data_IF_688259677919
#
_entry.id   IF_688259677919
#
_cell.length_a   1.000
_cell.length_b   1.000
_cell.length_c   1.000
_cell.angle_alpha   90.00
_cell.angle_beta   90.00
_cell.angle_gamma   90.00
#
_symmetry.space_group_name_H-M   'P 1'
#
loop_
_entity.id
_entity.type
_entity.pdbx_description
1 polymer ?
#
# COMPACT_ATOMS: atom_id res chain seq x y z
N UNK A 1 10.44 -15.20 19.13
CA UNK A 1 9.08 -15.65 19.91
C UNK A 1 8.42 -15.15 19.39
N UNK A 2 6.85 -16.42 19.04
CA UNK A 2 5.61 -16.32 18.33
C UNK A 2 4.88 -15.24 18.88
N UNK A 3 4.35 -14.29 17.89
CA UNK A 3 3.31 -13.10 18.56
C UNK A 3 1.73 -14.16 18.86
N UNK A 4 1.31 -13.87 19.77
CA UNK A 4 -0.26 -14.63 19.98
C UNK A 4 -1.10 -14.12 19.03
N UNK A 5 -2.04 -14.82 18.43
CA UNK A 5 -3.14 -14.57 17.82
C UNK A 5 -4.42 -15.27 17.81
N UNK A 6 -5.79 -14.66 17.35
CA UNK A 6 -6.49 -15.53 17.29
C UNK A 6 -7.16 -15.83 15.57
N UNK A 7 -7.42 -16.68 15.28
CA UNK A 7 -8.63 -17.16 14.34
C UNK A 7 -9.63 -17.11 14.85
N UNK A 8 -10.45 -16.38 13.51
CA UNK A 8 -11.80 -16.53 13.86
C UNK A 8 -12.63 -17.63 14.16
N UNK A 9 -13.31 -18.23 14.31
CA UNK A 9 -14.37 -19.25 14.15
C UNK A 9 -15.20 -18.79 13.12
N UNK A 10 -15.38 -19.95 12.04
CA UNK A 10 -16.54 -19.58 10.94
C UNK A 10 -17.82 -19.34 11.50
N UNK A 11 -18.27 -18.44 11.30
CA UNK A 11 -19.56 -17.86 11.94
C UNK A 11 -20.64 -18.52 10.83
N UNK A 12 -21.09 -19.58 10.42
CA UNK A 12 -22.69 -20.54 9.93
C UNK A 12 -22.13 -20.33 8.36
N UNK A 13 -21.08 -20.99 8.09
CA UNK A 13 -20.86 -21.44 6.53
C UNK A 13 -19.83 -20.19 5.52
N UNK A 14 -20.02 -19.08 6.39
CA UNK A 14 -18.82 -17.99 5.48
C UNK A 14 -17.62 -17.92 6.11
N UNK A 15 -16.72 -18.14 5.31
CA UNK A 15 -15.37 -17.96 5.84
C UNK A 15 -14.57 -17.10 5.80
N UNK A 16 -14.49 -16.39 7.27
CA UNK A 16 -14.19 -15.36 7.52
C UNK A 16 -12.26 -15.85 7.17
N UNK A 17 -12.13 -16.45 6.14
CA UNK A 17 -10.70 -17.06 5.99
C UNK A 17 -9.77 -16.22 6.09
N UNK A 18 -10.15 -15.00 6.04
CA UNK A 18 -8.50 -13.83 5.34
C UNK A 18 -8.32 -13.17 6.72
N UNK A 19 -8.75 -13.27 7.61
CA UNK A 19 -8.57 -12.20 8.64
C UNK A 19 -8.04 -13.11 10.10
N UNK A 20 -7.21 -12.41 10.59
CA UNK A 20 -6.66 -12.89 11.86
C UNK A 20 -6.61 -11.36 12.85
N UNK A 21 -6.74 -11.60 14.19
CA UNK A 21 -6.29 -10.84 14.88
C UNK A 21 -5.81 -11.12 16.58
N UNK A 22 -5.14 -9.89 16.56
CA UNK A 22 -4.16 -10.25 17.71
C UNK A 22 -4.64 -9.69 19.08
N UNK A 23 -4.08 -10.11 19.98
CA UNK A 23 -4.52 -10.28 21.64
C UNK A 23 -4.92 -9.11 21.65
N UNK A 24 -4.68 -7.56 21.09
CA UNK A 24 -4.76 -6.69 21.78
C UNK A 24 -6.09 -5.92 20.45
N UNK A 25 -6.57 -7.07 19.79
CA UNK A 25 -7.49 -6.87 18.82
C UNK A 25 -7.19 -5.94 17.42
N UNK A 26 -6.32 -6.02 17.19
CA UNK A 26 -5.61 -5.56 15.68
C UNK A 26 -5.83 -6.60 14.77
N UNK A 27 -6.77 -5.94 14.23
CA UNK A 27 -7.13 -6.96 12.78
C UNK A 27 -5.60 -7.28 11.37
N UNK A 28 -5.76 -8.43 10.86
CA UNK A 28 -4.66 -8.52 10.18
C UNK A 28 -5.23 -8.99 8.97
N UNK A 29 -5.48 -8.69 7.90
CA UNK A 29 -5.90 -9.14 6.65
C UNK A 29 -5.36 -9.67 5.66
N UNK A 30 -4.94 -10.65 5.03
CA UNK A 30 -4.17 -11.80 4.12
C UNK A 30 -4.00 -10.80 3.30
N UNK A 31 -2.58 -11.03 2.90
CA UNK A 31 -2.40 -10.25 1.62
C UNK A 31 -2.44 -11.28 0.35
N UNK A 32 -3.52 -11.37 -0.35
CA UNK A 32 -3.62 -12.40 -1.35
C UNK A 32 -2.82 -12.35 -2.63
N UNK A 33 -2.74 -13.56 -2.97
CA UNK A 33 -2.02 -13.97 -3.99
C UNK A 33 -0.25 -14.03 -4.14
N UNK A 34 0.37 -13.66 -2.43
CA UNK A 34 1.50 -13.65 -2.22
C UNK A 34 2.26 -15.19 -1.43
N UNK A 35 2.93 -15.21 -2.40
CA UNK A 35 3.97 -16.63 -1.30
C UNK A 35 5.08 -16.39 -1.60
N UNK A 36 5.57 -16.92 -0.41
CA UNK A 36 7.04 -16.98 0.26
C UNK A 36 7.78 -17.82 -0.84
N UNK A 37 8.96 -17.11 -1.06
CA UNK A 37 10.03 -17.71 -2.17
C UNK A 37 10.34 -18.74 -1.57
N UNK A 38 10.50 -19.42 -0.60
CA UNK A 38 10.91 -20.79 -0.37
C UNK A 38 10.16 -21.81 1.17
N UNK A 39 8.88 -21.36 0.85
CA UNK A 39 8.56 -21.72 1.91
C UNK A 39 6.46 -21.67 1.68
N UNK A 40 5.67 -21.78 3.08
CA UNK A 40 4.60 -22.07 3.21
C UNK A 40 3.83 -21.20 3.53
N UNK A 41 4.91 -19.86 4.67
CA UNK A 41 3.93 -19.39 4.83
C UNK A 41 3.51 -18.58 4.53
N UNK A 42 1.99 -17.51 5.14
CA UNK A 42 1.35 -16.77 4.69
C UNK A 42 1.70 -15.22 4.94
N UNK A 43 1.80 -14.16 4.04
CA UNK A 43 1.57 -13.13 4.59
C UNK A 43 0.66 -12.06 4.74
N UNK A 44 0.80 -11.15 5.85
CA UNK A 44 -0.44 -10.94 6.53
C UNK A 44 -0.52 -9.02 6.96
N UNK A 45 -1.22 -8.41 6.62
CA UNK A 45 -0.95 -6.53 7.15
C UNK A 45 -2.02 -6.43 7.92
N UNK A 46 -1.49 -5.40 8.97
CA UNK A 46 -2.49 -4.69 10.04
C UNK A 46 -2.96 -3.52 8.81
N UNK A 47 -4.00 -2.82 9.57
CA UNK A 47 -4.56 -1.32 8.81
C UNK A 47 -3.55 -0.02 9.08
N UNK A 48 -2.28 -0.50 9.54
CA UNK A 48 -1.78 0.89 9.80
C UNK A 48 -0.48 0.30 9.27
N UNK A 49 -0.61 -1.07 8.24
CA UNK A 49 1.20 -0.92 7.50
C UNK A 49 2.12 -2.27 8.25
N UNK A 50 2.07 -2.56 9.14
CA UNK A 50 2.30 -3.61 9.82
C UNK A 50 1.96 -4.71 9.13
N UNK A 51 3.22 -5.68 8.84
CA UNK A 51 3.23 -6.54 8.16
C UNK A 51 3.91 -7.71 8.87
N UNK A 52 2.66 -9.20 9.19
CA UNK A 52 3.07 -10.31 9.70
C UNK A 52 3.27 -11.90 8.41
N UNK A 53 4.58 -12.45 8.95
CA UNK A 53 4.35 -13.70 8.58
C UNK A 53 3.44 -15.19 9.21
N UNK A 54 2.81 -15.88 8.72
CA UNK A 54 2.06 -16.97 9.52
C UNK A 54 3.22 -18.31 8.84
N UNK A 55 3.47 -19.22 9.64
CA UNK A 55 3.98 -20.12 9.45
C UNK A 55 3.76 -21.10 10.12
N UNK A 56 3.86 -22.46 10.32
CA UNK A 56 3.91 -23.73 11.61
C UNK A 56 4.19 -23.47 12.33
N UNK A 57 5.45 -21.78 12.70
CA UNK A 57 6.37 -22.18 14.05
C UNK A 57 5.03 -21.00 14.54
N UNK A 58 4.70 -20.18 13.92
CA UNK A 58 3.28 -19.23 14.61
C UNK A 58 3.59 -18.19 13.56
N UNK A 59 2.90 -16.88 14.27
CA UNK A 59 3.10 -15.47 13.62
C UNK A 59 4.08 -14.66 14.11
N UNK A 60 4.49 -14.20 13.21
CA UNK A 60 6.08 -13.20 13.69
C UNK A 60 5.54 -11.96 12.51
N UNK A 61 6.31 -10.71 12.93
CA UNK A 61 6.37 -9.66 12.11
C UNK A 61 7.14 -9.40 11.60
N UNK A 62 7.55 -9.25 10.70
CA UNK A 62 8.82 -9.06 8.72
C UNK A 62 8.39 -7.43 8.91
N UNK A 63 9.91 -6.89 8.55
CA UNK A 63 9.84 -5.59 7.97
C UNK A 63 10.00 -5.57 6.82
N UNK A 64 9.84 -4.27 5.67
CA UNK A 64 9.52 -4.20 4.94
C UNK A 64 11.31 -4.42 4.64
N UNK A 65 11.28 -4.19 2.96
CA UNK A 65 13.02 -4.35 2.89
C UNK A 65 12.79 -2.56 2.01
N UNK A 66 13.41 -1.95 2.99
CA UNK A 66 14.18 -0.14 2.20
C UNK A 66 15.48 -0.26 1.37
N UNK A 67 15.55 -1.62 0.60
CA UNK A 67 17.54 -1.62 0.18
C UNK A 67 17.09 -0.60 -0.99
N UNK A 68 17.74 -0.01 -1.74
CA UNK A 68 18.00 1.01 -2.89
C UNK A 68 18.72 0.04 -3.88
N UNK A 69 19.01 -0.81 -3.26
CA UNK A 69 19.70 -1.88 -4.33
C UNK A 69 18.48 -2.81 -5.38
N UNK A 70 17.24 -2.40 -5.40
CA UNK A 70 16.37 -2.77 -6.65
C UNK A 70 16.80 -2.31 -7.37
N UNK A 71 17.42 -2.83 -8.80
CA UNK A 71 17.98 -2.30 -10.17
C UNK A 71 17.03 -0.92 -10.23
N UNK A 72 15.99 -0.87 -10.41
CA UNK A 72 14.75 0.34 -10.57
C UNK A 72 15.57 1.53 -9.79
N UNK A 73 16.11 1.44 -8.36
CA UNK A 73 16.75 2.83 -7.87
C UNK A 73 18.24 3.01 -7.99
N UNK A 74 18.95 2.18 -8.69
CA UNK A 74 20.06 2.61 -9.07
C UNK A 74 20.55 3.75 -9.96
N UNK A 75 21.33 4.67 -9.78
CA UNK A 75 21.56 5.85 -10.15
C UNK A 75 22.12 5.27 -11.56
N UNK A 76 21.38 6.21 -12.49
CA UNK A 76 21.40 5.83 -14.02
C UNK A 76 20.30 5.11 -14.63
N UNK A 77 19.22 4.46 -14.09
CA UNK A 77 18.30 3.91 -14.40
C UNK A 77 17.40 4.66 -14.88
N UNK A 78 16.38 4.22 -15.93
CA UNK A 78 15.84 5.27 -16.32
C UNK A 78 14.88 5.63 -15.41
N UNK A 79 14.30 4.42 -14.58
CA UNK A 79 13.83 4.77 -13.24
C UNK A 79 13.87 5.47 -11.94
N UNK A 80 15.34 5.68 -11.65
CA UNK A 80 15.91 6.73 -10.90
C UNK A 80 15.46 8.11 -10.76
N UNK A 81 15.59 8.54 -12.19
CA UNK A 81 14.93 10.20 -12.10
C UNK A 81 13.87 10.25 -12.08
N UNK A 82 12.69 9.09 -11.75
CA UNK A 82 10.93 9.70 -11.72
C UNK A 82 10.68 9.32 -10.22
N UNK A 83 11.46 8.74 -9.56
CA UNK A 83 11.00 8.25 -7.95
C UNK A 83 11.81 9.19 -6.71
N UNK A 84 12.80 9.39 -7.07
CA UNK A 84 13.70 9.78 -6.10
C UNK A 84 13.23 8.81 -4.57
N UNK A 85 12.93 7.58 -4.78
CA UNK A 85 12.53 7.21 -3.78
C UNK A 85 12.28 5.39 -4.23
N UNK A 86 12.77 4.70 -3.32
CA UNK A 86 12.69 3.28 -3.97
C UNK A 86 11.18 3.04 -2.53
N UNK A 87 10.17 2.75 -3.44
CA UNK A 87 9.15 1.64 -2.79
C UNK A 87 9.80 0.80 -2.36
N UNK A 88 9.24 0.45 -0.57
CA UNK A 88 9.41 -0.61 0.02
C UNK A 88 8.63 -1.74 -0.49
N UNK A 89 9.70 -2.89 -0.32
CA UNK A 89 9.02 -4.17 -0.80
C UNK A 89 9.09 -5.32 0.33
N UNK A 90 8.23 -6.19 0.15
CA UNK A 90 8.43 -7.73 0.87
C UNK A 90 9.28 -8.87 -0.03
N UNK A 91 10.98 -8.39 0.01
CA UNK A 91 11.01 -9.46 -0.96
C UNK A 91 11.51 -10.51 -1.07
N UNK A 92 10.92 -11.64 0.04
CA UNK A 92 10.80 -12.78 0.72
C UNK A 92 9.22 -13.28 0.31
N UNK A 93 8.13 -12.59 0.04
CA UNK A 93 7.41 -12.29 -0.79
C UNK A 93 6.80 -12.13 -1.77
N UNK A 94 7.56 -12.42 -3.01
CA UNK A 94 8.08 -11.95 -4.16
C UNK A 94 8.00 -10.63 -4.45
N UNK A 95 8.74 -9.75 -3.56
CA UNK A 95 9.17 -8.76 -4.10
C UNK A 95 8.06 -7.77 -4.30
N UNK A 96 7.23 -8.12 -3.78
CA UNK A 96 5.58 -6.99 -3.88
C UNK A 96 5.73 -6.04 -3.24
N UNK A 97 5.54 -4.33 -3.74
CA UNK A 97 5.23 -3.16 -2.94
C UNK A 97 4.61 -3.49 -1.82
N UNK A 98 5.00 -2.93 -0.99
CA UNK A 98 3.89 -2.96 0.57
C UNK A 98 2.55 -1.80 0.38
N UNK A 99 2.77 -0.91 0.19
CA UNK A 99 1.43 0.05 -0.29
C UNK A 99 0.76 -0.67 -1.35
N UNK A 100 0.77 -1.69 -2.20
CA UNK A 100 0.01 -2.44 -2.79
C UNK A 100 -0.11 -3.60 -2.04
N UNK A 101 0.18 -4.07 -1.49
CA UNK A 101 -0.49 -5.47 -0.59
C UNK A 101 -1.35 -4.60 0.82
N UNK A 102 -0.87 -3.83 1.16
CA UNK A 102 -2.02 -2.64 2.16
C UNK A 102 -3.23 -2.35 1.33
N UNK A 103 -3.21 -1.79 0.38
CA UNK A 103 -4.09 -1.14 -0.19
C UNK A 103 -4.97 -2.52 -0.75
N UNK A 104 -4.72 -3.42 -1.53
CA UNK A 104 -5.49 -4.72 -2.24
C UNK A 104 -6.07 -5.28 -0.76
N UNK A 105 -5.32 -5.54 0.10
CA UNK A 105 -6.20 -6.13 1.84
C UNK A 105 -7.35 -5.27 2.22
N UNK A 106 -6.73 -4.53 2.44
CA UNK A 106 -7.63 -3.08 2.91
C UNK A 106 -8.80 -2.59 2.64
N UNK A 107 -8.69 -1.94 1.23
CA UNK A 107 -9.86 -1.34 0.12
C UNK A 107 -10.29 -2.37 -0.85
N UNK A 108 -9.67 -2.86 -1.80
CA UNK A 108 -10.43 -3.81 -2.60
C UNK A 108 -8.81 -4.54 -3.27
N UNK A 109 -9.34 -5.51 -4.29
CA UNK A 109 -8.40 -6.11 -5.11
C UNK A 109 -8.36 -4.95 -5.99
N UNK A 110 -7.02 -4.81 -6.45
CA UNK A 110 -6.54 -3.84 -8.42
C UNK A 110 -7.98 -3.89 -8.72
N UNK A 111 -8.27 -2.74 -9.20
CA UNK A 111 -9.57 -2.28 -9.86
C UNK A 111 -8.80 -1.70 -11.25
N UNK A 112 -9.57 -2.05 -11.67
CA UNK A 112 -9.33 -1.43 -13.90
C UNK A 112 -9.67 -0.20 -13.94
N UNK A 113 -9.40 0.42 -15.39
CA UNK A 113 -10.49 1.48 -16.06
C UNK A 113 -10.52 1.14 -17.29
N UNK A 114 -11.16 2.26 -18.40
CA UNK A 114 -11.15 2.04 -19.21
C UNK A 114 -10.58 3.37 -19.71
N UNK A 115 -8.86 2.95 -20.42
CA UNK A 115 -8.75 4.21 -21.17
C UNK A 115 -9.05 5.14 -22.25
N UNK A 116 -8.85 6.92 -22.85
CA UNK A 116 -9.59 7.23 -24.00
C UNK A 116 -9.45 6.56 -25.35
N UNK A 117 -8.41 5.23 -25.40
CA UNK A 117 -9.02 4.37 -26.72
C UNK A 117 -9.62 2.91 -26.25
N UNK A 118 -10.07 2.85 -25.29
CA UNK A 118 -10.88 1.59 -25.24
C UNK A 118 -10.36 0.64 -24.50
N UNK A 119 -9.06 0.58 -23.95
CA UNK A 119 -8.24 -0.11 -23.15
C UNK A 119 -8.75 -0.49 -21.94
N UNK A 120 -8.45 -1.49 -21.26
CA UNK A 120 -8.33 -2.18 -19.69
C UNK A 120 -7.32 -1.78 -19.45
N UNK A 121 -7.17 -0.77 -18.42
CA UNK A 121 -6.22 -0.87 -17.53
C UNK A 121 -6.03 -0.66 -16.26
N UNK A 122 -4.66 -1.33 -15.51
CA UNK A 122 -5.13 -1.55 -14.09
C UNK A 122 -5.32 -0.18 -13.23
N UNK A 123 -5.81 0.25 -12.26
CA UNK A 123 -5.46 0.99 -11.61
C UNK A 123 -4.16 1.34 -10.78
N UNK A 124 -3.54 2.23 -10.03
CA UNK A 124 -1.95 2.45 -9.30
C UNK A 124 -2.75 2.87 -8.15
N UNK A 125 -1.69 2.29 -6.77
CA UNK A 125 -1.90 3.00 -5.65
C UNK A 125 -1.32 3.99 -5.48
N UNK A 126 -1.68 5.09 -4.87
CA UNK A 126 -1.24 6.10 -4.56
C UNK A 126 -1.10 6.75 -2.84
N UNK A 127 -0.74 7.30 -2.42
CA UNK A 127 0.06 7.72 -1.15
C UNK A 127 -0.97 9.24 -1.41
N UNK A 128 -1.65 9.56 -0.60
CA UNK A 128 -2.59 11.22 -0.51
C UNK A 128 -0.96 11.88 0.02
N UNK A 129 -0.81 11.48 1.03
CA UNK A 129 0.08 12.21 1.23
C UNK A 129 1.68 12.87 0.52
N UNK A 130 1.88 11.33 -0.25
CA UNK A 130 3.31 10.90 -1.41
C UNK A 130 4.35 10.93 -0.52
N UNK A 131 4.15 10.40 0.54
CA UNK A 131 4.98 9.75 1.55
C UNK A 131 5.24 8.30 1.15
N UNK A 132 5.66 7.25 -0.01
CA UNK A 132 6.13 6.45 -0.41
C UNK A 132 6.28 5.20 1.52
N UNK A 133 6.67 5.64 2.17
CA UNK A 133 7.15 5.07 3.49
C UNK A 133 5.40 4.71 4.35
N UNK A 134 4.66 5.38 4.07
CA UNK A 134 3.34 5.81 4.57
C UNK A 134 2.20 4.41 4.38
N UNK A 135 2.46 3.82 4.80
CA UNK A 135 1.65 2.44 4.14
C UNK A 135 0.05 2.08 5.50
N UNK A 136 -0.40 3.28 6.27
CA UNK A 136 -1.61 3.76 6.37
C UNK A 136 -2.60 3.33 5.20
N UNK A 137 -3.55 2.37 5.62
CA UNK A 137 -4.32 2.13 4.59
C UNK A 137 -5.36 3.28 4.34
N UNK A 138 -6.18 4.23 5.07
CA UNK A 138 -6.38 5.69 4.83
C UNK A 138 -5.58 6.66 4.27
N UNK A 139 -3.95 6.49 4.01
CA UNK A 139 -3.62 6.96 3.13
C UNK A 139 -2.96 6.23 1.92
N UNK A 140 -4.14 5.16 1.63
CA UNK A 140 -3.71 4.81 0.32
C UNK A 140 -4.67 4.50 -0.26
N UNK A 141 -4.70 4.83 -1.60
CA UNK A 141 -6.14 5.09 -2.62
C UNK A 141 -5.42 4.37 -4.08
N UNK A 142 -6.61 3.11 -4.35
CA UNK A 142 -6.61 3.33 -6.39
C UNK A 142 -7.22 4.09 -7.18
N UNK A 143 -6.15 4.50 -7.85
CA UNK A 143 -6.47 5.70 -8.70
C UNK A 143 -5.65 5.54 -10.04
N UNK A 144 -6.64 6.19 -11.09
CA UNK A 144 -5.96 6.23 -12.42
C UNK A 144 -4.27 6.90 -13.08
N UNK A 145 -3.43 6.79 -13.80
CA UNK A 145 -2.59 7.51 -13.88
C UNK A 145 -2.36 8.74 -14.00
N UNK A 146 -3.57 8.91 -14.82
CA UNK A 146 -3.86 10.61 -14.91
C UNK A 146 -4.22 11.48 -13.50
N UNK A 147 -5.08 10.67 -12.83
CA UNK A 147 -4.99 11.28 -11.29
C UNK A 147 -3.74 11.07 -10.63
N UNK A 148 -3.11 10.28 -10.42
CA UNK A 148 -2.31 9.86 -9.69
C UNK A 148 -1.22 11.10 -9.87
N UNK A 149 -0.71 11.13 -11.46
CA UNK A 149 -0.04 12.12 -12.05
C UNK A 149 -0.63 13.96 -11.44
N UNK A 150 -2.03 14.10 -11.75
CA UNK A 150 -2.45 15.88 -10.96
C UNK A 150 -2.54 15.58 -9.65
N UNK A 151 -1.92 14.91 -8.83
CA UNK A 151 -2.22 14.25 -7.37
C UNK A 151 -0.60 15.02 -7.01
N UNK A 152 0.22 14.18 -7.62
CA UNK A 152 1.58 14.13 -7.26
C UNK A 152 2.35 16.06 -7.80
N UNK A 153 1.71 16.61 -8.89
CA UNK A 153 1.36 18.25 -9.49
C UNK A 153 1.18 18.92 -8.05
N UNK A 154 0.01 19.02 -7.60
CA UNK A 154 -0.58 19.70 -6.08
C UNK A 154 0.47 19.10 -4.92
N UNK A 155 0.43 18.25 -4.58
CA UNK A 155 1.72 17.80 -3.56
C UNK A 155 3.19 18.40 -3.91
N UNK A 156 3.81 18.79 -5.27
CA UNK A 156 4.76 19.46 -5.30
C UNK A 156 4.77 21.05 -5.12
N UNK A 157 3.28 21.22 -5.65
CA UNK A 157 3.12 22.91 -5.23
C UNK A 157 3.33 23.22 -3.82
N UNK A 158 2.51 22.53 -3.10
CA UNK A 158 2.26 22.50 -1.51
C UNK A 158 3.82 22.72 -1.22
N UNK A 159 4.72 21.71 -1.65
CA UNK A 159 6.12 21.52 -1.27
C UNK A 159 6.97 22.57 -1.30
N UNK A 160 6.75 23.04 -2.50
CA UNK A 160 7.54 24.53 -3.16
C UNK A 160 7.01 25.51 -2.63
N UNK A 161 5.83 25.39 -1.73
CA UNK A 161 5.39 26.62 -0.95
C UNK A 161 5.60 26.42 0.55
N UNK A 162 6.67 25.45 0.88
CA UNK A 162 7.07 25.26 2.26
C UNK A 162 6.20 24.46 3.16
N UNK A 163 5.07 23.60 2.56
CA UNK A 163 3.95 23.22 3.31
C UNK A 163 4.65 21.55 2.92
N UNK A 164 4.70 21.19 4.18
CA UNK A 164 4.80 19.75 4.11
C UNK A 164 3.71 18.61 4.18
N UNK A 165 2.97 18.15 3.20
CA UNK A 165 1.77 17.47 3.44
C UNK A 165 1.41 16.89 4.26
N UNK A 166 2.50 15.74 4.78
CA UNK A 166 2.25 14.44 5.70
C UNK A 166 2.31 14.75 7.13
N UNK A 167 2.69 16.41 7.55
CA UNK A 167 2.49 16.96 8.47
C UNK A 167 1.39 18.22 8.98
N UNK A 168 1.29 18.50 7.53
CA UNK A 168 0.18 19.55 7.71
C UNK A 168 -1.04 19.36 7.61
N UNK A 169 -1.45 18.23 6.70
CA UNK A 169 -3.10 17.91 6.37
C UNK A 169 -3.20 16.22 7.01
N UNK A 170 -4.04 16.06 7.38
CA UNK A 170 -4.74 14.94 7.60
C UNK A 170 -5.06 13.77 6.24
N UNK A 171 -5.08 12.67 6.26
CA UNK A 171 -5.40 12.59 5.05
C UNK A 171 -7.04 12.85 4.31
N UNK A 172 -8.08 12.84 5.34
CA UNK A 172 -9.37 13.75 4.81
C UNK A 172 -9.27 14.71 4.14
N UNK A 173 -8.28 15.37 4.93
CA UNK A 173 -8.18 17.04 4.59
C UNK A 173 -7.12 16.69 2.97
N UNK A 174 -6.27 16.05 2.56
CA UNK A 174 -5.51 15.75 1.34
C UNK A 174 -6.62 15.39 0.57
N UNK A 175 -8.18 14.58 0.62
CA UNK A 175 -8.61 14.12 -0.12
C UNK A 175 -9.62 15.59 -0.51
N UNK A 176 -9.65 16.17 0.22
CA UNK A 176 -10.71 17.44 -0.05
C UNK A 176 -9.78 18.22 -0.52
N UNK A 177 -8.16 18.45 -0.64
CA UNK A 177 -7.89 19.19 -1.17
C UNK A 177 -7.86 18.98 -3.35
N UNK A 178 -7.85 17.46 -3.18
CA UNK A 178 -7.82 17.16 -4.29
C UNK A 178 -9.10 17.20 -4.82
N UNK A 179 -10.18 17.19 -4.56
CA UNK A 179 -11.10 17.23 -4.91
C UNK A 179 -12.07 18.81 -5.79
N UNK A 180 -11.01 19.86 -4.13
CA UNK A 180 -11.27 20.97 -4.93
C UNK A 180 -10.91 21.60 -6.10
N UNK A 181 -9.20 20.93 -6.29
CA UNK A 181 -8.75 21.29 -7.42
C UNK A 181 -9.33 20.86 -8.54
N UNK A 182 -10.04 19.93 -8.63
CA UNK A 182 -10.92 19.30 -9.63
C UNK A 182 -12.07 20.35 -10.27
N UNK A 183 -12.45 21.17 -9.37
CA UNK A 183 -13.72 21.57 -9.78
C UNK A 183 -13.19 22.69 -10.16
N UNK A 184 -12.00 23.31 -9.55
CA UNK A 184 -11.71 25.06 -10.23
C UNK A 184 -10.65 25.28 -11.79
N UNK A 185 -10.16 23.62 -12.05
CA UNK A 185 -9.99 23.68 -13.94
C UNK A 185 -10.70 22.71 -14.80
N UNK A 186 -11.70 22.62 -14.35
CA UNK A 186 -12.88 21.79 -15.16
C UNK A 186 -13.71 23.47 -15.61
#
# INVERSE_FOLDING_TARGET
>A
MAIPFIKPLPLSGVEVANSLFLIDGTELRLCAGVKQENGTAKLYCSYNGHFYSLSQYGLNEVLPNFSPSNRACTRGSKNYNRAGSCYPVMRHFGGKSCHVLVCTAWHEPRPTFIDEHGNEKPMECDHLNGNPYDFHADNLEWVTPAENRRRAKILRGLRSAGIEPEKAYTYAQLKDIFNTYEIQNN
#
